data_IF_312897498104
#
_entry.id   IF_312897498104
#
_cell.length_a   1.000
_cell.length_b   1.000
_cell.length_c   1.000
_cell.angle_alpha   90.00
_cell.angle_beta   90.00
_cell.angle_gamma   90.00
#
_symmetry.space_group_name_H-M   'P 1'
#
loop_
_entity.id
_entity.type
_entity.pdbx_description
1 polymer ?
#
# COMPACT_ATOMS: atom_id res chain seq x y z
N UNK A 1 -13.26 11.91 12.96
CA UNK A 1 -14.01 11.89 11.68
C UNK A 1 -12.96 12.66 10.47
N UNK A 2 -12.13 13.08 10.95
CA UNK A 2 -11.24 14.55 10.22
C UNK A 2 -10.54 13.76 8.99
N UNK A 3 -9.72 12.44 9.13
CA UNK A 3 -9.22 11.78 8.33
C UNK A 3 -9.63 11.38 7.21
N UNK A 4 -11.47 10.45 7.41
CA UNK A 4 -12.01 9.85 6.73
C UNK A 4 -12.83 10.87 5.73
N UNK A 5 -12.83 12.29 6.45
CA UNK A 5 -13.03 13.26 5.22
C UNK A 5 -12.09 13.41 4.33
N UNK A 6 -10.78 13.69 5.00
CA UNK A 6 -10.07 14.02 3.53
C UNK A 6 -9.79 13.07 2.59
N UNK A 7 -9.72 11.69 3.43
CA UNK A 7 -9.89 10.59 2.29
C UNK A 7 -10.94 10.84 1.20
N UNK A 8 -11.99 11.50 1.35
CA UNK A 8 -13.68 11.71 0.55
C UNK A 8 -12.91 12.49 -0.35
N UNK A 9 -12.26 13.75 0.51
CA UNK A 9 -12.26 14.96 -0.18
C UNK A 9 -10.85 15.11 -1.37
N UNK A 10 -9.99 14.25 -0.93
CA UNK A 10 -9.12 13.69 -1.97
C UNK A 10 -9.57 12.97 -2.95
N UNK A 11 -10.76 12.39 -2.44
CA UNK A 11 -11.54 11.31 -4.02
C UNK A 11 -10.51 9.71 -3.79
N UNK A 12 -10.07 9.90 -2.91
CA UNK A 12 -8.91 8.10 -2.75
C UNK A 12 -9.81 7.20 -2.60
N UNK A 13 -10.75 7.09 -2.10
CA UNK A 13 -11.94 6.09 -1.81
C UNK A 13 -12.90 5.81 -3.20
N UNK A 14 -12.85 7.00 -4.26
CA UNK A 14 -13.38 6.38 -5.40
C UNK A 14 -12.17 5.86 -6.16
N UNK A 15 -10.82 6.44 -6.15
CA UNK A 15 -9.86 5.61 -6.39
C UNK A 15 -9.44 4.23 -6.50
N UNK A 16 -9.88 3.85 -4.90
CA UNK A 16 -9.82 2.48 -4.69
C UNK A 16 -11.15 1.85 -5.46
N UNK A 17 -12.02 2.10 -5.10
CA UNK A 17 -13.40 1.83 -5.85
C UNK A 17 -13.99 2.46 -6.65
N UNK A 18 -14.96 2.87 -7.50
CA UNK A 18 -15.76 3.87 -8.06
C UNK A 18 -17.32 3.49 -6.86
N UNK A 19 -17.35 2.38 -7.11
CA UNK A 19 -18.89 1.29 -6.39
C UNK A 19 -18.38 1.41 -4.97
N UNK A 20 -19.58 1.92 -4.19
CA UNK A 20 -19.30 1.32 -2.62
C UNK A 20 -19.62 0.15 -2.16
N UNK A 21 -18.19 -0.50 -1.92
CA UNK A 21 -18.46 -1.57 -1.01
C UNK A 21 -17.93 -2.08 0.02
N UNK A 22 -18.32 -3.60 1.06
CA UNK A 22 -17.76 -3.54 1.80
C UNK A 22 -16.13 -3.32 1.95
N UNK A 23 -15.50 -4.13 0.66
CA UNK A 23 -14.71 -4.54 0.77
C UNK A 23 -13.24 -3.34 0.25
N UNK A 24 -14.14 -1.96 -0.33
CA UNK A 24 -13.79 -0.92 -0.21
C UNK A 24 -13.83 0.10 1.12
N UNK A 25 -14.96 -0.12 2.31
CA UNK A 25 -14.67 0.47 3.22
C UNK A 25 -13.76 -0.61 3.96
N UNK A 26 -13.21 -1.76 3.98
CA UNK A 26 -12.30 -2.13 4.84
C UNK A 26 -10.73 -1.81 4.34
N UNK A 27 -10.75 -1.56 3.14
CA UNK A 27 -9.28 -0.99 2.40
C UNK A 27 -9.14 0.45 3.25
N UNK A 28 -10.51 0.89 2.94
CA UNK A 28 -10.44 2.84 3.63
C UNK A 28 -10.40 2.88 5.41
N UNK A 29 -10.92 1.84 5.88
CA UNK A 29 -10.71 1.60 7.39
C UNK A 29 -8.93 1.22 7.80
N UNK A 30 -7.97 0.51 7.05
CA UNK A 30 -6.99 -0.11 7.20
C UNK A 30 -6.19 1.14 6.65
N UNK A 31 -6.63 1.71 6.08
CA UNK A 31 -5.76 3.40 5.68
C UNK A 31 -5.80 4.11 6.49
N UNK A 32 -7.08 4.42 7.23
CA UNK A 32 -7.21 5.68 8.12
C UNK A 32 -6.70 4.87 9.70
N UNK A 33 -6.68 3.24 9.86
CA UNK A 33 -6.56 2.47 11.05
C UNK A 33 -4.83 3.24 10.94
N UNK A 34 -3.81 2.60 9.77
CA UNK A 34 -2.91 2.88 9.96
C UNK A 34 -2.11 4.52 10.40
N UNK A 35 -2.98 5.49 9.72
CA UNK A 35 -2.59 6.49 10.04
C UNK A 35 -3.11 6.87 11.74
N UNK A 36 -4.21 6.53 12.29
CA UNK A 36 -4.09 6.79 13.87
C UNK A 36 -2.99 6.12 14.65
N UNK A 37 -3.60 4.67 14.19
CA UNK A 37 -2.60 3.93 15.34
C UNK A 37 -2.46 2.75 14.64
N UNK A 38 -0.90 2.97 14.28
CA UNK A 38 -0.81 1.77 12.99
C UNK A 38 -0.51 0.25 14.21
N UNK A 39 -0.94 -0.82 13.68
CA UNK A 39 -1.03 -2.38 14.14
C UNK A 39 -1.56 -3.34 14.08
N UNK A 40 -1.25 -4.66 14.62
CA UNK A 40 -1.44 -5.97 13.54
C UNK A 40 -2.96 -5.78 12.62
N UNK A 41 -3.42 -6.56 11.66
CA UNK A 41 -5.01 -6.70 11.24
C UNK A 41 -5.89 -7.58 12.07
N UNK A 42 -5.31 -8.33 13.08
CA UNK A 42 -6.42 -8.81 14.42
C UNK A 42 -6.08 -7.61 14.74
N UNK A 43 -5.41 -7.05 15.50
CA UNK A 43 -5.59 -5.80 16.68
C UNK A 43 -6.24 -4.74 16.02
N UNK A 44 -6.05 -4.37 14.53
CA UNK A 44 -7.34 -3.12 13.76
C UNK A 44 -8.44 -3.87 13.62
N UNK A 45 -8.77 -5.29 13.36
CA UNK A 45 -10.38 -5.99 13.30
C UNK A 45 -10.86 -6.41 14.36
N UNK A 46 -10.35 -6.21 15.82
CA UNK A 46 -10.73 -5.90 17.35
C UNK A 46 -10.86 -4.97 17.80
N UNK A 47 -10.12 -3.22 16.79
CA UNK A 47 -10.66 -2.15 16.69
C UNK A 47 -11.78 -1.62 16.18
N UNK A 48 -12.64 -2.32 15.23
CA UNK A 48 -13.52 -2.43 14.38
C UNK A 48 -14.46 -2.90 15.72
N UNK A 49 -14.71 -3.93 16.24
CA UNK A 49 -15.76 -4.89 16.82
C UNK A 49 -16.21 -3.69 18.02
N UNK A 50 -18.18 -3.37 17.99
CA UNK A 50 -19.04 -2.90 18.98
C UNK A 50 -18.51 -2.92 20.69
N UNK A 51 -18.20 -4.06 20.77
CA UNK A 51 -17.91 -4.56 22.40
C UNK A 51 -16.17 -4.52 22.65
N UNK A 52 -15.43 -4.56 21.96
CA UNK A 52 -13.95 -3.86 21.99
C UNK A 52 -13.54 -2.74 21.41
N UNK A 53 -14.49 -1.79 21.13
CA UNK A 53 -14.57 -0.64 20.32
C UNK A 53 -13.88 0.56 20.90
N UNK A 54 -12.36 0.76 20.25
CA UNK A 54 -11.63 1.35 21.10
C UNK A 54 -11.43 2.36 19.94
N UNK A 55 -12.43 2.49 18.76
CA UNK A 55 -12.40 3.88 17.55
C UNK A 55 -13.78 3.70 16.97
N UNK A 56 -14.52 4.08 17.39
CA UNK A 56 -16.08 4.72 16.28
C UNK A 56 -16.03 4.97 14.72
N UNK A 57 -14.61 3.67 14.15
CA UNK A 57 -14.23 3.84 13.13
C UNK A 57 -14.93 2.42 12.22
N UNK A 58 -15.61 1.39 13.14
CA UNK A 58 -16.22 0.64 12.83
C UNK A 58 -17.85 0.64 12.22
N UNK A 59 -18.47 1.36 13.15
CA UNK A 59 -19.77 1.88 13.20
C UNK A 59 -20.02 2.64 12.08
N UNK A 60 -19.13 3.61 11.54
CA UNK A 60 -18.95 4.72 10.57
C UNK A 60 -18.82 4.18 9.26
N UNK A 61 -18.04 2.92 9.01
CA UNK A 61 -17.95 2.25 7.69
C UNK A 61 -18.82 0.72 7.90
N UNK A 62 -19.71 0.41 8.42
CA UNK A 62 -20.43 -0.62 8.61
C UNK A 62 -19.93 -1.69 8.81
N UNK A 63 -18.51 -1.56 9.55
CA UNK A 63 -17.58 -2.45 9.40
C UNK A 63 -17.46 -3.23 11.20
N UNK A 64 -18.25 -3.18 12.44
CA UNK A 64 -18.35 -4.03 13.43
C UNK A 64 -17.67 -5.35 13.83
N UNK A 65 -18.62 -5.59 12.70
CA UNK A 65 -18.53 -7.77 12.77
C UNK A 65 -17.30 -8.12 11.49
N UNK A 66 -16.31 -7.06 11.17
CA UNK A 66 -15.21 -7.29 10.40
C UNK A 66 -14.17 -8.06 11.31
N UNK A 67 -13.63 -9.36 10.69
CA UNK A 67 -12.42 -9.81 11.58
C UNK A 67 -11.15 -9.74 10.53
N UNK A 68 -9.89 -10.68 11.15
CA UNK A 68 -8.76 -10.39 10.68
C UNK A 68 -8.62 -11.00 8.92
N UNK A 69 -9.76 -11.47 8.58
CA UNK A 69 -9.75 -12.47 7.59
C UNK A 69 -10.49 -11.80 6.71
N UNK A 70 -11.49 -11.19 6.65
CA UNK A 70 -11.78 -9.86 5.78
C UNK A 70 -11.03 -8.78 5.35
N UNK A 71 -10.11 -8.48 6.29
CA UNK A 71 -8.99 -7.60 5.76
C UNK A 71 -8.08 -8.21 4.80
N UNK A 72 -7.46 -9.09 5.02
CA UNK A 72 -6.38 -9.94 4.02
C UNK A 72 -7.45 -10.25 2.72
N UNK A 73 -8.60 -10.88 2.65
CA UNK A 73 -8.89 -10.82 1.86
C UNK A 73 -9.28 -9.80 0.38
N UNK A 74 -9.57 -8.53 1.63
CA UNK A 74 -9.22 -6.89 1.32
C UNK A 74 -7.93 -6.57 0.47
N UNK A 75 -7.17 -7.02 1.11
CA UNK A 75 -5.61 -6.41 0.70
C UNK A 75 -5.35 -7.11 -0.61
N UNK A 76 -5.98 -8.56 -0.77
CA UNK A 76 -5.50 -9.50 -1.81
C UNK A 76 -6.19 -8.74 -3.21
N UNK A 77 -7.63 -8.49 -2.71
CA UNK A 77 -8.50 -7.65 -3.39
C UNK A 77 -7.88 -6.59 -4.73
N UNK A 78 -7.29 -5.47 -3.32
CA UNK A 78 -6.49 -4.45 -3.12
C UNK A 78 -5.69 -4.65 -4.39
N UNK A 79 -4.28 -5.55 -3.98
CA UNK A 79 -3.69 -5.99 -5.40
C UNK A 79 -3.80 -6.43 -6.56
N UNK A 80 -5.03 -6.75 -6.68
CA UNK A 80 -5.81 -6.85 -7.97
C UNK A 80 -5.68 -5.66 -8.76
N UNK A 81 -6.44 -4.92 -7.83
CA UNK A 81 -6.64 -3.48 -8.21
C UNK A 81 -5.42 -2.22 -8.48
N UNK A 82 -4.00 -2.48 -7.89
CA UNK A 82 -2.86 -2.08 -8.21
C UNK A 82 -2.92 -1.07 -9.32
N UNK A 83 -3.12 -1.87 -10.66
CA UNK A 83 -2.49 -1.07 -11.92
C UNK A 83 -3.35 -0.14 -12.00
N UNK A 84 -4.70 -0.45 -12.06
CA UNK A 84 -5.67 0.52 -11.94
C UNK A 84 -5.83 1.75 -11.09
N UNK A 85 -5.56 1.52 -9.79
CA UNK A 85 -5.26 2.37 -9.15
C UNK A 85 -4.11 3.41 -9.25
N UNK A 86 -2.64 2.89 -9.86
CA UNK A 86 -1.60 3.65 -10.03
C UNK A 86 -1.97 4.34 -10.73
N UNK A 87 -2.80 3.96 -11.96
CA UNK A 87 -2.94 4.61 -13.04
C UNK A 87 -3.62 5.48 -13.40
N UNK A 88 -4.71 5.42 -12.34
CA UNK A 88 -5.50 7.00 -12.05
C UNK A 88 -4.83 8.40 -10.95
N UNK A 89 -3.91 6.96 -10.20
CA UNK A 89 -2.90 7.90 -9.60
C UNK A 89 -1.86 9.15 -10.17
N UNK A 90 -1.49 8.65 -11.37
CA UNK A 90 -0.79 9.17 -12.43
C UNK A 90 -1.59 9.90 -12.92
N UNK A 91 -2.37 9.90 -13.95
CA UNK A 91 -3.18 10.75 -14.57
C UNK A 91 -3.53 11.68 -13.50
N UNK A 92 -3.75 11.63 -12.55
CA UNK A 92 -4.06 12.62 -11.44
C UNK A 92 -2.91 13.57 -10.85
N UNK A 93 -1.91 12.90 -10.67
CA UNK A 93 -0.89 13.31 -10.53
C UNK A 93 0.94 13.77 -11.03
N UNK A 94 0.82 13.22 -12.24
CA UNK A 94 1.43 13.03 -13.24
C UNK A 94 1.26 14.52 -14.30
N UNK A 95 2.02 14.54 -15.15
CA UNK A 95 1.90 15.22 -16.36
C UNK A 95 3.18 15.27 -17.09
N UNK A 96 2.76 15.23 -18.48
CA UNK A 96 3.91 15.01 -19.49
C UNK A 96 5.22 15.84 -19.07
N UNK A 97 6.58 14.69 -19.14
CA UNK A 97 7.82 15.63 -18.79
C UNK A 97 7.89 16.04 -17.50
N UNK A 98 7.04 15.82 -16.80
CA UNK A 98 7.49 15.72 -15.22
C UNK A 98 8.81 15.07 -14.83
N UNK A 99 9.15 15.71 -13.54
CA UNK A 99 10.23 14.79 -12.76
C UNK A 99 9.68 14.21 -11.94
N UNK A 100 9.86 12.82 -11.94
CA UNK A 100 9.27 11.90 -10.90
C UNK A 100 10.57 11.75 -9.52
N UNK A 101 10.36 11.57 -8.28
CA UNK A 101 11.11 10.79 -7.39
C UNK A 101 11.09 9.27 -7.19
N UNK A 102 12.17 9.09 -7.60
CA UNK A 102 11.72 6.85 -7.39
C UNK A 102 13.24 6.89 -6.43
N UNK A 103 12.69 6.05 -5.62
CA UNK A 103 13.77 5.70 -4.24
C UNK A 103 13.50 4.32 -4.39
N UNK A 104 14.19 3.15 -3.68
CA UNK A 104 14.84 1.92 -4.08
C UNK A 104 15.17 1.67 -2.98
N UNK A 105 14.31 0.50 -2.00
CA UNK A 105 14.73 0.19 -0.81
C UNK A 105 14.63 -1.77 -0.67
N UNK A 106 15.78 -2.32 0.03
CA UNK A 106 15.80 -3.41 0.50
C UNK A 106 15.41 -3.61 2.08
N UNK A 107 14.75 -4.34 2.18
CA UNK A 107 14.15 -4.98 3.26
C UNK A 107 14.32 -6.75 3.63
N UNK A 108 15.31 -6.57 4.89
CA UNK A 108 15.94 -8.01 5.20
C UNK A 108 14.90 -8.73 5.82
N UNK A 109 14.85 -10.14 5.64
CA UNK A 109 13.46 -10.93 5.94
C UNK A 109 14.29 -11.98 7.29
N UNK A 110 14.36 -12.53 8.14
CA UNK A 110 14.63 -13.65 8.95
C UNK A 110 13.69 -14.93 8.77
N UNK A 111 13.77 -16.05 8.31
CA UNK A 111 13.02 -17.42 7.99
C UNK A 111 13.08 -17.74 6.73
N UNK A 112 12.47 -18.13 6.01
CA UNK A 112 12.38 -19.05 4.94
C UNK A 112 11.19 -19.22 4.09
N UNK A 113 10.44 -18.30 4.68
CA UNK A 113 8.60 -18.61 4.42
C UNK A 113 8.06 -17.47 3.41
N UNK A 114 9.05 -17.17 2.69
CA UNK A 114 8.51 -15.34 2.05
C UNK A 114 8.44 -15.95 0.62
N UNK A 115 7.60 -15.59 -0.06
CA UNK A 115 7.89 -16.10 -2.26
C UNK A 115 8.57 -14.66 -2.57
N UNK A 116 8.11 -13.74 -1.76
CA UNK A 116 9.01 -12.11 -2.59
C UNK A 116 10.40 -12.27 -2.01
N UNK A 117 10.55 -13.25 -0.99
CA UNK A 117 12.34 -13.29 0.06
C UNK A 117 12.92 -14.07 -1.08
N UNK A 118 14.02 -13.30 -1.38
CA UNK A 118 15.25 -13.23 -2.18
C UNK A 118 16.20 -13.21 -1.94
N UNK A 119 17.81 -13.99 -2.10
CA UNK A 119 19.05 -13.79 -1.78
C UNK A 119 19.40 -12.98 -3.50
N UNK A 120 20.44 -12.41 -3.15
CA UNK A 120 20.70 -11.78 -3.79
C UNK A 120 21.85 -10.57 -3.98
N UNK A 121 22.55 -9.65 -4.35
CA UNK A 121 23.20 -9.00 -4.39
C UNK A 121 22.34 -7.42 -3.77
N UNK A 122 22.81 -6.37 -2.89
CA UNK A 122 21.90 -5.11 -2.03
C UNK A 122 23.13 -4.73 -1.82
N UNK A 123 22.32 -2.81 -2.53
CA UNK A 123 23.22 -1.74 -1.69
C UNK A 123 23.31 -2.02 -0.54
N UNK A 124 23.89 -2.65 0.61
CA UNK A 124 24.15 -3.11 1.70
C UNK A 124 25.35 -4.01 1.94
N UNK A 125 25.70 -4.91 1.14
CA UNK A 125 26.04 -5.90 1.21
C UNK A 125 26.35 -6.77 1.63
N UNK A 126 24.86 -6.99 2.62
CA UNK A 126 24.05 -7.29 4.01
C UNK A 126 24.37 -9.50 3.07
N UNK A 127 24.92 -9.80 3.52
CA UNK A 127 25.13 -11.64 2.87
C UNK A 127 24.50 -12.16 4.17
N UNK A 128 23.68 -13.49 3.37
CA UNK A 128 22.93 -14.99 4.13
C UNK A 128 21.90 -14.60 4.52
N UNK A 129 21.29 -13.54 4.00
CA UNK A 129 19.48 -13.31 4.17
C UNK A 129 18.66 -13.23 3.10
N UNK A 130 17.65 -13.61 2.89
CA UNK A 130 16.54 -13.14 2.12
C UNK A 130 16.19 -11.30 1.79
N UNK A 131 15.88 -11.02 1.03
CA UNK A 131 15.21 -9.46 0.91
C UNK A 131 14.07 -9.68 0.05
N UNK A 132 13.56 -8.64 0.08
CA UNK A 132 12.43 -7.80 -0.75
C UNK A 132 12.87 -6.56 -1.20
N UNK A 133 13.04 -6.36 -2.04
CA UNK A 133 13.45 -4.69 -3.39
C UNK A 133 12.27 -4.38 -3.49
N UNK A 134 12.26 -2.92 -2.89
CA UNK A 134 10.92 -2.37 -3.84
C UNK A 134 11.28 -0.98 -3.94
N UNK A 135 10.65 -0.28 -5.05
CA UNK A 135 10.78 0.89 -5.66
C UNK A 135 9.28 1.64 -5.26
N UNK A 136 9.82 2.97 -4.72
CA UNK A 136 8.28 3.91 -4.57
C UNK A 136 8.59 4.81 -5.61
N UNK A 137 7.92 5.13 -6.23
CA UNK A 137 7.23 6.02 -7.31
C UNK A 137 6.91 7.28 -7.17
N UNK A 138 7.25 8.53 -6.64
CA UNK A 138 6.39 9.68 -6.12
C UNK A 138 6.35 11.07 -7.30
N UNK A 139 5.00 11.43 -7.44
CA UNK A 139 5.49 13.00 -7.88
C UNK A 139 6.34 13.61 -7.57
N UNK A 140 6.72 15.01 -8.43
CA UNK A 140 7.25 16.04 -7.62
C UNK A 140 7.24 16.06 -6.25
N UNK A 141 6.10 16.73 -6.38
CA UNK A 141 5.34 17.00 -4.93
C UNK A 141 5.54 15.92 -3.14
N UNK A 142 6.19 14.57 -4.20
CA UNK A 142 6.29 13.81 -3.08
C UNK A 142 4.95 12.56 -2.88
N UNK A 143 3.84 13.10 -4.11
CA UNK A 143 2.80 12.15 -3.32
C UNK A 143 2.88 10.94 -4.15
N UNK A 144 2.81 9.74 -3.71
CA UNK A 144 3.32 8.42 -4.27
C UNK A 144 2.44 7.74 -5.04
N UNK A 145 2.54 7.52 -6.36
CA UNK A 145 1.86 6.94 -7.38
C UNK A 145 2.11 5.41 -7.60
N UNK A 146 3.00 4.83 -7.30
CA UNK A 146 3.45 3.38 -8.03
C UNK A 146 4.18 2.62 -6.84
N UNK A 147 3.89 1.25 -6.65
CA UNK A 147 5.04 0.57 -5.83
C UNK A 147 5.49 -0.78 -6.61
N UNK A 148 6.49 -1.11 -6.67
CA UNK A 148 7.11 -1.98 -7.63
C UNK A 148 7.88 -2.51 -6.96
N UNK A 149 7.68 -4.50 -6.89
CA UNK A 149 8.68 -5.23 -6.12
C UNK A 149 9.84 -5.90 -7.11
N UNK A 150 10.91 -5.87 -6.76
CA UNK A 150 11.92 -6.46 -7.82
C UNK A 150 12.90 -7.37 -6.77
N UNK A 151 13.42 -8.04 -8.17
CA UNK A 151 14.50 -9.39 -7.75
C UNK A 151 15.81 -8.90 -7.71
N UNK A 152 16.36 -9.24 -6.17
CA UNK A 152 17.59 -8.56 -5.75
C UNK A 152 18.77 -8.66 -6.37
N UNK A 153 19.13 -8.13 -7.65
CA UNK A 153 20.12 -7.99 -8.58
C UNK A 153 21.04 -7.15 -8.29
N UNK A 154 22.03 -6.72 -8.49
CA UNK A 154 23.01 -5.57 -9.02
C UNK A 154 22.68 -4.47 -10.17
N UNK A 155 21.92 -5.44 -10.69
CA UNK A 155 21.20 -4.41 -11.69
C UNK A 155 19.58 -3.21 -10.87
N UNK A 156 19.55 -3.80 -10.25
CA UNK A 156 18.12 -3.22 -9.31
C UNK A 156 19.09 -2.27 -8.18
N UNK A 157 19.76 -2.41 -8.23
CA UNK A 157 20.84 -1.22 -7.07
C UNK A 157 21.33 0.27 -8.10
N UNK A 158 21.01 -0.38 -9.07
CA UNK A 158 21.80 0.48 -9.96
C UNK A 158 20.89 1.77 -11.21
N UNK A 159 19.41 1.02 -10.87
CA UNK A 159 18.04 1.11 -11.62
C UNK A 159 17.79 2.84 -11.32
N UNK A 160 18.34 3.13 -12.53
CA UNK A 160 17.41 5.18 -13.06
C UNK A 160 16.52 4.43 -13.96
N UNK A 161 15.83 3.58 -14.18
CA UNK A 161 14.72 3.03 -14.99
C UNK A 161 13.27 3.92 -14.92
N UNK A 162 13.69 4.37 -15.82
CA UNK A 162 12.39 4.92 -16.32
C UNK A 162 11.32 4.02 -16.31
N UNK A 163 10.49 3.89 -15.31
CA UNK A 163 9.27 3.27 -15.40
C UNK A 163 8.98 3.06 -17.55
N UNK A 164 8.68 2.29 -17.62
CA UNK A 164 7.68 2.05 -19.35
C UNK A 164 6.35 3.30 -18.88
N UNK A 165 6.45 4.20 -19.95
CA UNK A 165 5.75 5.14 -19.53
C UNK A 165 3.92 4.10 -19.42
N UNK A 166 3.33 5.04 -18.08
CA UNK A 166 2.20 4.27 -17.82
C UNK A 166 0.97 4.93 -19.45
N UNK A 167 1.13 4.13 -20.36
CA UNK A 167 0.28 4.12 -21.66
C UNK A 167 -0.90 4.29 -21.24
#
# INVERSE_FOLDING_TARGET
MAILETIKKLGLDKIISEKASRIRNLVVAMIVARIINPKSKLATARGFNSETCSQGLGQLLDLEKADEDELYNALDWLLEKQKKIEKHLAIKHLESGTLVLYDVTSTYLEGNGCELGKYGDNRDKKKGKTQIVFGLLCSAKGCPIAVEVFEPTFRTLNCHRSKKPLK
#
